data_IF_153651641566
#
_entry.id   IF_153651641566
#
_cell.length_a   1.000
_cell.length_b   1.000
_cell.length_c   1.000
_cell.angle_alpha   90.00
_cell.angle_beta   90.00
_cell.angle_gamma   90.00
#
_symmetry.space_group_name_H-M   'P 1'
#
loop_
_entity.id
_entity.type
_entity.pdbx_description
1 polymer ?
#
# COMPACT_ATOMS: atom_id res chain seq x y z
N UNK A 1 -4.79 4.85 -0.51
CA UNK A 1 -3.44 4.99 -0.47
C UNK A 1 -2.97 5.80 0.50
N UNK A 2 -2.49 5.83 1.70
CA UNK A 2 -2.12 6.88 2.66
C UNK A 2 -0.17 7.16 1.81
N UNK A 3 -0.32 8.43 2.07
CA UNK A 3 1.29 9.00 1.55
C UNK A 3 1.62 9.69 3.03
N UNK A 4 3.04 9.33 3.44
CA UNK A 4 3.91 9.72 4.86
C UNK A 4 5.25 10.12 4.38
N UNK A 5 5.76 11.19 4.77
CA UNK A 5 6.28 12.52 3.89
C UNK A 5 7.59 12.30 5.56
N UNK A 6 6.83 11.51 6.80
CA UNK A 6 7.66 11.95 7.62
C UNK A 6 7.70 10.31 8.54
N UNK A 7 7.05 10.98 10.11
CA UNK A 7 6.87 9.37 10.94
C UNK A 7 5.56 8.98 10.35
N UNK A 8 5.71 7.52 10.62
CA UNK A 8 4.09 6.87 10.51
C UNK A 8 3.26 7.23 11.50
N UNK A 9 1.79 7.54 11.17
CA UNK A 9 1.18 7.63 12.31
C UNK A 9 1.08 6.62 13.32
N UNK A 10 0.99 6.57 14.45
CA UNK A 10 0.72 5.35 15.45
C UNK A 10 -0.47 4.65 14.91
N UNK A 11 -1.48 4.83 14.21
CA UNK A 11 -2.78 4.18 14.15
C UNK A 11 -2.36 3.20 12.86
N UNK A 12 -1.54 3.68 11.98
CA UNK A 12 -1.16 2.85 10.70
C UNK A 12 0.02 1.99 11.20
N UNK A 13 0.37 2.22 12.18
CA UNK A 13 2.17 1.74 12.73
C UNK A 13 1.19 -0.03 13.23
N UNK A 14 0.28 0.55 14.13
CA UNK A 14 -0.62 -0.37 15.05
C UNK A 14 -0.95 -1.58 14.06
N UNK A 15 -1.37 -1.03 12.67
CA UNK A 15 -1.91 -2.26 11.74
C UNK A 15 -1.01 -3.51 11.69
N UNK A 16 -1.33 -4.64 12.00
CA UNK A 16 -0.55 -5.78 11.01
C UNK A 16 0.24 -5.37 9.65
N UNK A 17 1.58 -5.57 9.58
CA UNK A 17 2.40 -5.69 8.71
C UNK A 17 2.03 -6.35 7.62
N UNK A 18 1.74 -8.05 7.45
CA UNK A 18 1.18 -8.66 6.67
C UNK A 18 -0.06 -8.02 6.22
N UNK A 19 -0.40 -6.90 6.65
CA UNK A 19 -2.14 -6.72 5.71
C UNK A 19 -1.23 -5.09 5.20
N UNK A 20 -0.43 -4.60 5.27
CA UNK A 20 0.09 -3.57 5.06
C UNK A 20 0.98 -3.75 3.34
N UNK A 21 1.23 -3.09 2.70
CA UNK A 21 2.05 -2.98 0.97
C UNK A 21 2.44 -1.55 1.09
N UNK A 22 3.73 -2.11 1.44
CA UNK A 22 4.52 0.15 1.46
C UNK A 22 5.40 -0.19 0.21
N UNK A 23 5.18 0.92 0.07
CA UNK A 23 6.28 1.35 -1.83
C UNK A 23 7.06 2.32 -1.39
N UNK A 24 8.08 2.66 -1.64
CA UNK A 24 8.88 4.20 -1.24
C UNK A 24 9.13 4.50 -2.56
N UNK A 25 9.08 5.66 -2.18
CA UNK A 25 8.67 6.73 -3.40
C UNK A 25 9.90 7.83 -3.02
N UNK A 26 10.34 8.96 -4.08
CA UNK A 26 11.26 9.80 -3.72
C UNK A 26 11.30 11.02 -2.88
N UNK A 27 10.01 11.38 -2.75
CA UNK A 27 9.83 12.15 -1.79
C UNK A 27 8.34 11.58 -0.71
N UNK A 28 8.13 10.70 -0.46
CA UNK A 28 7.10 9.96 0.21
C UNK A 28 7.30 8.47 0.27
N UNK A 29 6.35 7.79 1.01
CA UNK A 29 6.11 6.35 1.05
C UNK A 29 4.59 6.37 1.26
N UNK A 30 4.23 5.17 0.92
CA UNK A 30 2.63 4.85 0.20
C UNK A 30 2.47 3.88 0.95
N UNK A 31 1.17 3.77 1.72
CA UNK A 31 0.88 2.40 2.11
C UNK A 31 -0.63 2.75 1.94
N UNK A 32 -0.74 1.03 1.45
CA UNK A 32 -1.76 0.14 1.07
C UNK A 32 -2.55 -0.99 2.15
N UNK A 33 -3.62 -1.01 3.07
CA UNK A 33 -4.21 -1.65 3.52
C UNK A 33 -4.83 -2.61 3.01
N UNK A 34 -5.61 -4.09 3.48
CA UNK A 34 -5.81 -4.98 2.98
C UNK A 34 -6.54 -5.67 3.97
N UNK A 35 -7.84 -6.60 3.69
CA UNK A 35 -7.77 -6.91 4.87
C UNK A 35 -7.59 -8.41 5.16
N UNK A 36 -6.88 -9.09 4.15
CA UNK A 36 -6.25 -10.10 4.42
C UNK A 36 -4.89 -9.81 3.92
N UNK A 37 -4.07 -11.29 4.32
CA UNK A 37 -2.54 -11.17 4.07
C UNK A 37 -2.55 -11.91 2.53
N UNK A 38 -3.92 -12.65 1.81
CA UNK A 38 -3.53 -13.35 0.57
C UNK A 38 -4.03 -12.29 -0.58
N UNK A 39 -4.79 -10.93 -0.36
CA UNK A 39 -4.86 -9.67 -1.03
C UNK A 39 -3.56 -9.31 -0.80
N UNK A 40 -3.11 -8.47 0.12
CA UNK A 40 -1.57 -8.10 0.20
C UNK A 40 -0.90 -8.28 -0.90
N UNK A 41 -0.64 -9.71 -0.54
CA UNK A 41 0.11 -10.56 -1.30
C UNK A 41 0.18 -10.47 -2.77
N UNK A 42 -1.29 -10.41 -2.71
CA UNK A 42 -1.42 -10.51 -4.60
C UNK A 42 -1.54 -9.29 -4.87
N UNK A 43 -1.90 -8.22 -4.32
CA UNK A 43 -1.58 -6.50 -4.75
C UNK A 43 0.04 -6.44 -5.27
N UNK A 44 1.01 -6.90 -4.16
CA UNK A 44 2.04 -6.81 -4.90
C UNK A 44 2.71 -7.35 -5.81
N UNK A 45 2.27 -8.48 -5.66
CA UNK A 45 2.79 -9.61 -6.78
C UNK A 45 2.52 -8.72 -8.37
N UNK A 46 1.05 -8.29 -8.41
CA UNK A 46 0.64 -7.94 -9.82
C UNK A 46 0.85 -6.71 -10.11
N UNK A 47 1.55 -5.45 -9.00
CA UNK A 47 1.89 -4.63 -9.57
C UNK A 47 3.36 -4.89 -9.18
N UNK A 48 3.80 -5.67 -9.33
CA UNK A 48 5.28 -4.92 -9.59
C UNK A 48 6.30 -4.15 -10.55
N UNK A 49 6.82 -3.26 -10.57
CA UNK A 49 7.50 -2.67 -11.69
C UNK A 49 6.45 -1.26 -12.06
N UNK A 50 5.41 -1.40 -11.16
CA UNK A 50 4.64 -0.15 -11.44
C UNK A 50 5.26 0.98 -10.11
N UNK A 51 4.76 2.34 -11.02
CA UNK A 51 4.91 3.69 -10.13
C UNK A 51 3.56 3.30 -8.91
N UNK A 52 4.00 4.43 -7.84
CA UNK A 52 3.29 4.84 -7.44
C UNK A 52 1.82 5.13 -7.69
N UNK A 53 1.55 5.83 -9.08
CA UNK A 53 0.15 6.26 -9.23
C UNK A 53 -0.26 4.98 -9.91
N UNK A 54 -0.03 4.15 -10.89
CA UNK A 54 -0.14 3.02 -11.22
C UNK A 54 -0.86 1.89 -10.56
N UNK A 55 -0.24 2.04 -8.72
CA UNK A 55 -0.33 0.67 -8.04
C UNK A 55 -1.91 1.54 -7.34
N UNK A 56 -1.90 2.67 -7.17
CA UNK A 56 -2.87 3.44 -6.46
C UNK A 56 -4.26 3.05 -8.09
N UNK A 57 -3.57 3.42 -9.00
CA UNK A 57 -5.06 3.24 -10.12
C UNK A 57 -5.30 1.60 -9.80
N UNK A 58 -4.55 1.00 -10.16
CA UNK A 58 -5.21 -0.78 -9.50
C UNK A 58 -5.74 -1.21 -8.48
N UNK A 59 -5.75 -0.54 -7.78
CA UNK A 59 -5.68 -0.74 -6.13
C UNK A 59 -7.38 -0.34 -6.18
N UNK A 60 -7.41 0.91 -6.62
CA UNK A 60 -8.64 1.66 -6.89
C UNK A 60 -9.91 0.88 -7.99
N UNK A 61 -9.67 -0.04 -9.01
CA UNK A 61 -10.28 -0.76 -9.27
C UNK A 61 -10.27 -2.02 -8.79
N UNK A 62 -9.56 -2.66 -8.30
CA UNK A 62 -9.44 -4.18 -7.94
C UNK A 62 -10.04 -4.57 -6.76
N UNK A 63 -9.52 -3.43 -5.64
CA UNK A 63 -9.44 -3.70 -4.16
C UNK A 63 -9.94 -2.50 -3.62
N UNK A 64 -10.44 -1.83 -3.65
CA UNK A 64 -10.95 -0.86 -2.87
C UNK A 64 -12.56 -0.93 -3.51
N UNK A 65 -13.63 -0.53 -2.79
CA UNK A 65 -15.03 -0.64 -3.28
C UNK A 65 -15.38 0.80 -2.55
#
# INVERSE_FOLDING_TARGET
MICIKTNIPNDINEINDELKAIYHSNDCFCIWVFETRENRNRFMDETIGMMKEEREDYFEANYQR
#
